data_IF_720725033625
#
_entry.id   IF_720725033625
#
_cell.length_a   1.000
_cell.length_b   1.000
_cell.length_c   1.000
_cell.angle_alpha   90.00
_cell.angle_beta   90.00
_cell.angle_gamma   90.00
#
_symmetry.space_group_name_H-M   'P 1'
#
loop_
_entity.id
_entity.type
_entity.pdbx_description
1 polymer ?
#
# COMPACT_ATOMS: atom_id res chain seq x y z
N UNK A 1 -63.34 -54.01 28.50
CA UNK A 1 -63.38 -54.74 27.60
C UNK A 1 -63.92 -53.99 26.18
N UNK A 2 -62.69 -54.07 24.89
CA UNK A 2 -63.09 -53.80 23.64
C UNK A 2 -63.28 -52.83 23.32
N UNK A 3 -62.20 -52.31 22.52
CA UNK A 3 -61.82 -51.76 21.15
C UNK A 3 -63.27 -50.71 20.38
N UNK A 4 -62.60 -49.85 19.90
CA UNK A 4 -63.06 -49.63 18.66
C UNK A 4 -62.28 -47.78 18.47
N UNK A 5 -61.35 -47.79 17.58
CA UNK A 5 -61.51 -48.01 15.93
C UNK A 5 -61.16 -46.00 15.92
N UNK A 6 -60.55 -45.16 14.96
CA UNK A 6 -60.17 -44.27 13.79
C UNK A 6 -60.83 -43.30 13.77
N UNK A 7 -60.22 -42.08 14.20
CA UNK A 7 -60.41 -41.15 12.93
C UNK A 7 -59.05 -40.20 12.97
N UNK A 8 -58.36 -39.99 11.60
CA UNK A 8 -57.29 -39.26 11.28
C UNK A 8 -57.16 -37.97 10.92
N UNK A 9 -56.32 -37.26 11.66
CA UNK A 9 -55.90 -35.93 11.24
C UNK A 9 -54.55 -35.85 10.89
N UNK A 10 -54.44 -35.66 9.57
CA UNK A 10 -53.19 -35.30 8.59
C UNK A 10 -52.85 -33.79 9.09
N UNK A 11 -52.47 -32.96 9.95
CA UNK A 11 -52.01 -31.67 9.33
C UNK A 11 -50.40 -31.61 9.27
N UNK A 12 -50.59 -30.82 7.81
CA UNK A 12 -49.69 -30.33 7.38
C UNK A 12 -48.82 -29.51 7.75
N UNK A 13 -47.39 -30.08 8.09
CA UNK A 13 -46.51 -29.37 8.46
C UNK A 13 -45.86 -28.49 7.01
N UNK A 14 -46.29 -27.33 6.71
CA UNK A 14 -45.50 -27.08 5.60
C UNK A 14 -44.62 -26.28 6.02
N UNK A 15 -43.68 -27.34 5.46
CA UNK A 15 -42.09 -26.76 5.35
C UNK A 15 -41.56 -25.52 4.68
N UNK A 16 -42.11 -24.28 5.26
CA UNK A 16 -41.43 -22.98 4.92
C UNK A 16 -39.67 -23.24 4.59
N UNK A 17 -39.50 -23.61 3.64
CA UNK A 17 -37.90 -23.55 2.79
C UNK A 17 -38.12 -21.95 2.63
N UNK A 18 -37.45 -21.42 3.55
CA UNK A 18 -36.89 -20.22 3.50
C UNK A 18 -35.60 -20.48 2.80
N UNK A 19 -35.23 -20.61 1.48
CA UNK A 19 -34.37 -20.19 0.84
C UNK A 19 -33.73 -18.90 0.86
N UNK A 20 -32.71 -18.91 2.16
CA UNK A 20 -32.04 -17.78 1.89
C UNK A 20 -31.07 -17.83 0.56
N UNK A 21 -31.90 -16.43 0.13
CA UNK A 21 -30.84 -15.95 -1.10
C UNK A 21 -29.47 -15.72 -0.84
N UNK A 22 -28.90 -16.68 -0.60
CA UNK A 22 -26.97 -15.99 -1.33
C UNK A 22 -27.10 -15.23 -2.30
N UNK A 23 -27.03 -14.08 -2.24
CA UNK A 23 -26.97 -12.94 -2.41
C UNK A 23 -25.49 -13.06 -3.00
N UNK A 24 -25.10 -13.22 -4.27
CA UNK A 24 -23.84 -13.28 -4.35
C UNK A 24 -23.38 -12.05 -3.77
N UNK A 25 -22.36 -12.16 -3.29
CA UNK A 25 -21.26 -11.26 -2.78
C UNK A 25 -20.58 -10.72 -3.85
N UNK A 26 -20.99 -9.05 -4.24
CA UNK A 26 -20.16 -8.93 -5.25
C UNK A 26 -18.37 -8.85 -5.01
N UNK A 27 -17.39 -8.94 -6.48
CA UNK A 27 -15.89 -8.46 -5.66
C UNK A 27 -15.83 -7.17 -4.83
N UNK A 28 -16.78 -6.22 -5.33
CA UNK A 28 -16.50 -4.74 -4.70
C UNK A 28 -17.03 -4.92 -3.12
N UNK A 29 -18.36 -5.36 -2.80
CA UNK A 29 -18.28 -6.11 -1.52
C UNK A 29 -17.29 -6.62 -0.51
N UNK A 30 -16.66 -7.59 -1.42
CA UNK A 30 -15.73 -8.23 -0.24
C UNK A 30 -14.58 -7.15 -0.64
N UNK A 31 -13.91 -6.08 -1.41
CA UNK A 31 -12.81 -5.47 -1.69
C UNK A 31 -13.24 -4.25 -0.36
N UNK A 32 -14.47 -3.89 -0.27
CA UNK A 32 -14.59 -2.87 1.47
C UNK A 32 -14.37 -3.24 2.33
N UNK A 33 -14.60 -4.62 2.79
CA UNK A 33 -14.06 -5.29 4.02
C UNK A 33 -13.13 -4.36 4.24
N UNK A 34 -13.06 -3.37 5.84
CA UNK A 34 -12.12 -3.34 6.31
C UNK A 34 -10.94 -4.47 7.02
N UNK A 35 -9.95 -4.61 6.41
CA UNK A 35 -8.72 -5.45 6.61
C UNK A 35 -8.43 -4.87 8.00
N UNK A 36 -8.20 -3.73 8.32
CA UNK A 36 -7.03 -2.96 9.17
C UNK A 36 -8.25 -2.10 10.13
N UNK A 37 -8.80 -2.88 11.23
CA UNK A 37 -9.93 -1.79 12.03
C UNK A 37 -8.95 -1.23 13.43
N UNK A 38 -7.13 -1.52 13.51
CA UNK A 38 -6.98 -1.15 14.45
C UNK A 38 -6.52 0.20 14.64
N UNK A 39 -6.60 1.20 15.75
CA UNK A 39 -6.68 2.64 16.11
C UNK A 39 -5.22 2.76 15.66
N UNK A 40 -4.74 4.10 15.10
CA UNK A 40 -3.37 4.61 14.81
C UNK A 40 -3.22 5.91 15.83
N UNK A 41 -2.69 6.34 16.43
CA UNK A 41 -2.50 7.45 16.97
C UNK A 41 -1.01 8.21 16.60
N UNK A 42 -1.69 9.34 16.53
CA UNK A 42 -0.28 10.15 16.14
C UNK A 42 0.83 10.16 16.87
N UNK A 43 2.42 10.29 16.77
CA UNK A 43 3.59 10.11 17.65
C UNK A 43 3.63 11.16 18.57
N UNK A 44 2.96 12.10 19.13
CA UNK A 44 2.47 12.98 19.92
C UNK A 44 1.60 12.54 20.99
N UNK A 45 0.95 11.25 20.52
CA UNK A 45 -0.33 10.50 20.95
C UNK A 45 -1.64 11.98 21.55
N UNK A 46 -1.35 13.16 20.79
CA UNK A 46 -2.68 13.80 20.69
C UNK A 46 -4.51 12.95 19.67
N UNK A 47 -3.94 12.59 18.72
CA UNK A 47 -4.76 11.95 17.54
C UNK A 47 -4.73 10.61 17.57
N UNK A 48 -6.17 10.26 17.40
CA UNK A 48 -6.47 8.86 17.30
C UNK A 48 -7.36 8.52 15.94
N UNK A 49 -7.05 8.06 14.86
CA UNK A 49 -7.80 7.96 13.59
C UNK A 49 -8.07 6.09 14.15
N UNK A 50 -9.52 6.24 13.44
CA UNK A 50 -10.09 4.57 13.18
C UNK A 50 -10.90 4.59 12.20
N UNK A 51 -11.27 3.63 11.89
CA UNK A 51 -12.26 3.22 11.35
C UNK A 51 -13.49 2.82 12.05
N UNK A 52 -15.16 3.61 11.04
CA UNK A 52 -16.16 4.01 11.74
C UNK A 52 -17.03 3.69 10.61
N UNK A 53 -18.20 4.08 11.16
CA UNK A 53 -19.55 4.07 9.57
C UNK A 53 -20.07 4.64 9.91
N UNK A 54 -20.41 6.00 8.81
CA UNK A 54 -21.46 7.11 8.96
C UNK A 54 -22.29 6.95 7.66
N UNK A 55 -23.30 6.66 7.59
CA UNK A 55 -24.49 6.69 7.17
C UNK A 55 -24.13 5.27 5.72
N UNK A 56 -23.80 4.45 6.59
CA UNK A 56 -23.77 2.89 5.90
C UNK A 56 -22.33 2.95 5.27
N UNK A 57 -21.37 3.90 5.46
CA UNK A 57 -20.16 3.57 4.51
C UNK A 57 -19.37 4.03 5.62
N UNK A 58 -18.05 3.32 5.14
CA UNK A 58 -16.84 2.78 5.69
C UNK A 58 -16.46 4.48 5.44
N UNK A 59 -15.55 4.91 7.45
CA UNK A 59 -14.95 6.29 7.21
C UNK A 59 -14.13 6.45 8.16
N UNK A 60 -13.09 7.04 7.64
CA UNK A 60 -12.02 7.37 8.80
C UNK A 60 -12.44 8.68 9.84
N UNK A 61 -12.51 7.71 10.78
CA UNK A 61 -12.82 8.57 12.16
C UNK A 61 -11.65 9.63 13.02
N UNK A 62 -11.35 10.27 12.98
CA UNK A 62 -10.10 11.44 14.02
C UNK A 62 -11.00 11.88 14.97
N UNK A 63 -10.21 11.22 16.08
CA UNK A 63 -10.57 11.93 17.36
C UNK A 63 -9.33 12.96 17.86
N UNK A 64 -9.99 13.91 18.96
CA UNK A 64 -9.16 14.78 19.44
C UNK A 64 -8.79 14.10 20.95
N UNK A 65 -7.93 13.38 21.52
CA UNK A 65 -8.26 13.15 22.78
C UNK A 65 -7.64 14.20 23.98
N UNK A 66 -7.27 14.95 23.43
CA UNK A 66 -7.19 16.02 24.86
C UNK A 66 -8.55 16.71 24.86
N UNK A 67 -9.25 16.77 23.80
CA UNK A 67 -10.28 17.59 23.80
C UNK A 67 -11.89 16.43 24.10
N UNK A 68 -11.11 15.59 24.00
CA UNK A 68 -12.07 14.45 24.39
C UNK A 68 -13.38 14.13 23.21
N UNK A 69 -13.01 14.45 22.18
CA UNK A 69 -13.92 14.37 20.96
C UNK A 69 -13.57 13.99 19.52
N UNK A 70 -14.42 14.07 18.72
CA UNK A 70 -14.61 13.74 17.72
C UNK A 70 -14.45 14.65 17.18
N UNK A 71 -13.08 15.00 15.97
CA UNK A 71 -12.30 15.91 15.10
C UNK A 71 -13.22 15.43 13.48
N UNK A 72 -12.91 14.74 13.40
CA UNK A 72 -13.48 14.45 11.58
C UNK A 72 -13.48 13.62 11.46
N UNK A 73 -15.01 13.26 10.51
CA UNK A 73 -15.50 12.10 9.73
C UNK A 73 -15.10 12.40 8.35
N UNK A 74 -14.34 11.37 7.82
CA UNK A 74 -14.11 11.51 6.66
C UNK A 74 -14.26 9.98 5.67
N UNK A 75 -15.51 9.98 4.62
CA UNK A 75 -16.13 9.11 4.49
C UNK A 75 -15.60 8.30 2.96
N UNK A 76 -15.14 7.11 3.18
CA UNK A 76 -14.39 7.17 1.55
C UNK A 76 -15.28 7.80 0.67
N UNK A 77 -14.76 7.64 -0.50
CA UNK A 77 -15.74 8.54 -1.98
C UNK A 77 -16.12 7.46 -2.52
N UNK A 78 -17.65 7.65 -3.47
CA UNK A 78 -18.18 6.76 -3.84
C UNK A 78 -17.39 5.70 -4.72
N UNK A 79 -17.61 4.68 -4.68
CA UNK A 79 -17.13 3.31 -5.79
C UNK A 79 -15.62 3.28 -5.49
N UNK A 80 -15.40 3.86 -4.29
CA UNK A 80 -13.84 3.21 -3.34
C UNK A 80 -14.30 3.16 -2.07
N UNK A 81 -12.63 1.93 -1.37
CA UNK A 81 -13.21 2.04 -0.05
C UNK A 81 -11.80 2.44 0.71
N UNK A 82 -11.60 2.07 1.95
CA UNK A 82 -10.29 2.72 2.90
C UNK A 82 -9.51 1.16 3.06
N UNK A 83 -8.34 1.30 2.64
CA UNK A 83 -7.32 0.49 2.75
C UNK A 83 -7.01 0.46 4.37
N UNK A 84 -6.12 1.63 4.20
CA UNK A 84 -5.36 1.83 5.85
C UNK A 84 -5.73 3.24 5.92
N UNK A 85 -5.00 3.46 7.27
CA UNK A 85 -4.79 4.80 7.75
C UNK A 85 -3.35 4.95 8.61
N UNK A 86 -2.61 6.04 8.22
CA UNK A 86 -1.37 6.10 9.08
C UNK A 86 -1.09 7.80 9.50
N UNK A 87 -0.34 8.38 10.68
CA UNK A 87 0.16 9.53 10.45
C UNK A 87 1.63 9.68 9.78
N UNK A 88 1.85 10.37 9.08
CA UNK A 88 2.78 11.01 8.48
C UNK A 88 3.60 12.00 9.31
N UNK A 89 2.90 12.47 10.42
CA UNK A 89 3.49 13.58 11.46
C UNK A 89 2.19 13.70 12.20
N UNK A 90 2.61 14.35 13.52
CA UNK A 90 1.56 15.07 14.41
C UNK A 90 0.66 15.83 13.65
N UNK A 91 0.55 16.41 12.55
CA UNK A 91 -0.46 17.11 11.68
C UNK A 91 -0.82 16.64 10.52
N UNK A 92 -0.30 15.45 10.39
CA UNK A 92 -0.99 14.81 8.95
C UNK A 92 -0.88 13.16 9.38
N UNK A 93 -2.23 13.42 8.61
CA UNK A 93 -3.17 11.56 8.78
C UNK A 93 -3.27 10.84 7.01
N UNK A 94 -2.49 10.22 6.51
CA UNK A 94 -2.63 9.71 5.77
C UNK A 94 -3.45 8.22 5.12
N UNK A 95 -4.52 8.51 4.03
CA UNK A 95 -5.34 7.68 4.16
C UNK A 95 -5.73 7.08 2.67
N UNK A 96 -5.25 5.78 2.66
CA UNK A 96 -4.85 5.25 1.62
C UNK A 96 -6.34 4.25 0.68
N UNK A 97 -6.78 5.00 -0.08
CA UNK A 97 -8.36 4.26 -0.95
C UNK A 97 -7.54 3.58 -2.47
N UNK A 98 -8.60 2.67 -2.18
CA UNK A 98 -8.50 2.02 -3.56
C UNK A 98 -10.02 1.97 -4.64
N UNK A 99 -9.80 1.68 -5.79
CA UNK A 99 -11.37 1.93 -6.55
C UNK A 99 -10.97 1.22 -7.42
N UNK A 100 -12.35 0.81 -8.11
CA UNK A 100 -12.21 0.28 -9.68
C UNK A 100 -12.36 1.51 -10.71
N UNK A 101 -11.36 1.46 -11.71
CA UNK A 101 -11.95 2.42 -12.65
C UNK A 101 -11.86 1.63 -14.36
N UNK A 102 -12.49 2.27 -15.06
CA UNK A 102 -12.45 1.67 -16.19
C UNK A 102 -11.72 2.39 -17.28
N UNK A 103 -10.33 2.08 -17.84
CA UNK A 103 -9.41 2.98 -18.43
C UNK A 103 -9.68 2.21 -20.15
N UNK A 104 -9.09 3.49 -21.01
CA UNK A 104 -8.99 2.94 -22.49
C UNK A 104 -7.68 2.66 -22.68
N UNK A 105 -7.30 1.42 -22.88
CA UNK A 105 -6.04 1.43 -23.12
C UNK A 105 -5.40 0.78 -24.46
N UNK A 106 -4.04 0.45 -25.06
CA UNK A 106 -4.00 -0.19 -26.53
C UNK A 106 -4.31 -1.31 -26.46
N UNK A 107 -5.11 -2.19 -25.53
CA UNK A 107 -5.46 -3.86 -25.77
C UNK A 107 -7.24 -3.81 -25.54
N UNK A 108 -7.95 -2.28 -25.68
CA UNK A 108 -8.99 -1.83 -25.42
C UNK A 108 -9.50 -1.22 -24.09
N UNK A 109 -10.88 -1.05 -23.60
CA UNK A 109 -11.40 -0.90 -22.49
C UNK A 109 -11.09 -2.14 -21.19
N UNK A 110 -10.38 -1.78 -20.22
CA UNK A 110 -10.21 -2.76 -19.18
C UNK A 110 -10.58 -2.19 -17.90
N UNK A 111 -10.67 -2.64 -16.80
CA UNK A 111 -10.54 -2.42 -15.50
C UNK A 111 -9.67 -2.89 -14.76
N UNK A 112 -9.00 -1.61 -13.66
CA UNK A 112 -7.96 -1.18 -13.18
C UNK A 112 -8.32 -1.10 -11.79
N UNK A 113 -7.78 -1.72 -10.47
CA UNK A 113 -7.90 -1.18 -9.05
C UNK A 113 -6.21 -0.12 -9.59
N UNK A 114 -7.59 1.02 -9.04
CA UNK A 114 -6.49 2.46 -8.81
C UNK A 114 -6.35 3.01 -7.67
N UNK A 115 -5.26 2.74 -6.96
CA UNK A 115 -4.98 3.33 -5.86
C UNK A 115 -3.99 4.43 -5.25
N UNK A 116 -4.60 5.24 -4.11
CA UNK A 116 -4.30 6.68 -4.05
C UNK A 116 -4.19 7.10 -2.70
N UNK A 117 -3.43 8.03 -2.25
CA UNK A 117 -3.31 8.45 -1.13
C UNK A 117 -4.00 9.82 -1.24
N UNK A 118 -4.62 10.06 0.25
CA UNK A 118 -5.21 11.81 0.86
C UNK A 118 -4.10 12.28 1.85
N UNK A 119 -4.02 12.77 2.04
CA UNK A 119 -3.37 13.49 3.40
C UNK A 119 -4.64 14.58 4.19
N UNK A 120 -4.82 14.40 5.33
CA UNK A 120 -5.78 14.84 6.14
C UNK A 120 -5.09 16.23 6.75
N UNK A 121 -4.99 17.31 7.00
CA UNK A 121 -4.39 17.68 8.08
C UNK A 121 -5.62 17.51 9.18
N UNK A 122 -5.37 17.45 10.24
CA UNK A 122 -6.09 16.73 11.22
C UNK A 122 -6.36 18.17 12.61
N UNK A 123 -5.94 19.07 12.09
CA UNK A 123 -5.91 20.76 13.12
C UNK A 123 -7.15 21.29 11.89
N UNK A 124 -6.98 21.04 10.64
CA UNK A 124 -7.71 21.96 10.08
C UNK A 124 -9.04 21.54 9.29
N UNK A 125 -9.10 20.33 8.93
CA UNK A 125 -10.00 19.11 8.32
C UNK A 125 -9.89 19.34 6.71
N UNK A 126 -8.72 20.18 6.16
CA UNK A 126 -8.19 20.31 5.08
C UNK A 126 -7.92 18.97 4.71
N UNK A 127 -8.01 18.87 3.27
CA UNK A 127 -8.11 17.19 2.47
C UNK A 127 -7.34 17.42 1.19
N UNK A 128 -6.33 16.75 0.96
CA UNK A 128 -5.43 17.12 -0.17
C UNK A 128 -5.31 15.33 -0.52
N UNK A 129 -5.55 15.01 -2.34
CA UNK A 129 -5.07 14.40 -3.06
C UNK A 129 -3.10 14.14 -3.21
N UNK A 130 -2.52 13.14 -2.57
CA UNK A 130 -1.51 13.05 -3.02
C UNK A 130 -0.89 12.86 -4.32
N UNK A 131 0.11 13.44 -4.90
CA UNK A 131 0.42 13.37 -6.01
C UNK A 131 -0.49 13.12 -7.69
N UNK A 132 -1.47 14.16 -7.14
CA UNK A 132 -2.16 14.63 -8.62
C UNK A 132 -2.04 14.72 -9.89
N UNK A 133 -1.04 14.93 -9.90
CA UNK A 133 -0.16 14.76 -11.92
C UNK A 133 -0.02 13.37 -11.93
N UNK A 134 0.34 12.86 -11.28
CA UNK A 134 0.67 11.63 -11.40
C UNK A 134 -0.11 10.41 -11.89
N UNK A 135 -1.60 10.66 -12.43
CA UNK A 135 -2.65 10.23 -12.56
C UNK A 135 -2.52 9.11 -13.27
N UNK A 136 -1.66 9.01 -14.59
CA UNK A 136 -0.96 7.86 -15.37
C UNK A 136 -0.98 6.50 -14.95
N UNK A 137 -0.81 6.88 -13.28
CA UNK A 137 -0.53 5.30 -12.49
C UNK A 137 -1.65 4.54 -12.33
N UNK A 138 -1.81 2.79 -11.92
CA UNK A 138 -3.02 2.61 -11.11
C UNK A 138 -2.25 2.53 -9.76
N UNK A 139 -1.26 3.31 -9.34
CA UNK A 139 -1.20 2.73 -7.83
C UNK A 139 0.13 4.35 -7.47
N UNK A 140 -0.62 5.15 -6.78
CA UNK A 140 0.02 6.16 -6.20
C UNK A 140 -0.06 6.03 -4.80
N UNK A 141 0.75 5.34 -4.04
CA UNK A 141 0.39 5.08 -2.37
C UNK A 141 1.70 5.08 -2.30
N UNK A 142 2.55 4.44 -2.92
CA UNK A 142 3.98 3.64 -2.45
C UNK A 142 5.09 5.15 -1.60
N UNK A 143 4.48 5.36 -0.61
CA UNK A 143 5.72 6.29 0.32
C UNK A 143 6.36 5.47 0.97
N UNK A 144 7.49 5.51 0.25
CA UNK A 144 9.23 5.25 0.87
C UNK A 144 9.45 5.78 2.17
N UNK A 145 9.50 6.81 2.42
CA UNK A 145 9.61 7.86 3.42
C UNK A 145 8.49 8.64 4.01
N UNK A 146 8.97 8.73 5.27
CA UNK A 146 7.84 9.93 5.97
C UNK A 146 9.01 11.24 6.22
N UNK A 147 10.13 11.55 5.69
CA UNK A 147 10.61 12.21 5.96
C UNK A 147 10.88 13.33 6.72
N UNK A 148 11.53 12.45 8.24
CA UNK A 148 11.07 13.16 9.54
C UNK A 148 11.81 14.28 9.68
N UNK A 149 12.59 15.00 9.06
CA UNK A 149 12.88 16.04 9.11
C UNK A 149 12.31 17.12 8.84
N UNK A 150 11.54 16.72 7.56
CA UNK A 150 10.49 17.88 7.04
C UNK A 150 9.42 16.93 7.44
N UNK A 151 8.80 17.29 8.81
CA UNK A 151 6.90 16.56 8.62
C UNK A 151 5.86 17.01 8.09
N UNK A 152 6.04 18.06 7.14
CA UNK A 152 5.17 18.77 6.13
C UNK A 152 5.36 17.86 4.61
N UNK A 153 6.02 17.18 4.08
CA UNK A 153 6.55 16.22 3.24
C UNK A 153 6.85 15.13 3.29
N UNK A 154 6.62 13.77 2.40
CA UNK A 154 6.71 12.79 2.18
C UNK A 154 7.60 12.07 0.89
N UNK A 155 8.36 11.34 1.03
CA UNK A 155 9.12 10.82 -0.29
C UNK A 155 8.23 9.36 -0.60
N UNK A 156 8.22 9.77 -2.07
CA UNK A 156 7.12 8.78 -3.09
C UNK A 156 8.08 8.11 -3.89
N UNK A 157 7.88 6.92 -4.03
CA UNK A 157 8.85 6.49 -4.96
C UNK A 157 7.64 5.70 -6.48
N UNK A 158 7.89 6.17 -7.79
CA UNK A 158 6.90 5.34 -8.44
C UNK A 158 8.12 4.58 -9.60
N UNK A 159 7.72 2.77 -9.69
CA UNK A 159 8.49 2.51 -10.50
C UNK A 159 8.00 2.27 -11.91
N UNK A 160 8.26 2.15 -13.01
CA UNK A 160 7.72 1.58 -13.95
C UNK A 160 8.57 0.43 -14.77
N UNK A 161 7.62 -0.25 -15.44
CA UNK A 161 8.53 -0.99 -16.57
C UNK A 161 8.59 -0.88 -17.84
N UNK A 162 9.44 -0.16 -18.38
CA UNK A 162 9.66 0.38 -19.88
C UNK A 162 9.68 -0.92 -20.78
N UNK A 163 8.80 -1.42 -21.43
CA UNK A 163 8.51 -2.22 -22.46
C UNK A 163 8.87 -1.58 -23.84
N UNK A 164 10.06 -2.38 -24.53
CA UNK A 164 10.52 -2.03 -25.96
C UNK A 164 9.17 -2.08 -26.91
N UNK A 165 8.20 -2.54 -26.67
CA UNK A 165 7.44 -3.30 -27.40
C UNK A 165 6.32 -1.89 -27.41
N UNK A 166 6.34 -1.37 -26.57
CA UNK A 166 5.59 -0.09 -26.13
C UNK A 166 5.23 0.38 -26.91
N UNK A 167 4.56 1.19 -28.08
CA UNK A 167 4.03 2.04 -28.81
C UNK A 167 4.01 3.30 -28.38
N UNK A 168 5.53 3.78 -27.93
CA UNK A 168 5.85 5.26 -28.17
C UNK A 168 6.02 5.36 -29.96
N UNK A 169 5.48 6.57 -30.18
CA UNK A 169 5.73 7.51 -31.43
C UNK A 169 6.51 7.73 -31.66
N UNK A 170 7.86 7.33 -30.87
CA UNK A 170 8.95 7.83 -31.31
C UNK A 170 10.09 6.30 -32.07
N UNK A 171 11.07 7.21 -33.21
CA UNK A 171 11.84 6.53 -34.28
C UNK A 171 13.03 5.57 -32.92
N UNK A 172 13.18 6.05 -31.59
CA UNK A 172 13.89 5.51 -31.10
C UNK A 172 13.27 4.25 -30.63
N UNK A 173 14.38 3.01 -30.49
CA UNK A 173 14.06 2.04 -29.95
C UNK A 173 14.47 2.32 -28.09
N UNK A 174 13.26 1.91 -27.26
CA UNK A 174 13.56 2.24 -26.27
C UNK A 174 14.44 1.05 -25.69
N UNK A 175 15.22 0.73 -24.70
CA UNK A 175 15.77 -0.10 -24.38
C UNK A 175 14.75 -0.70 -22.97
N UNK A 176 14.34 -2.08 -23.04
CA UNK A 176 13.43 -2.16 -21.85
C UNK A 176 14.36 -2.44 -20.56
N UNK A 177 13.37 -2.37 -19.55
CA UNK A 177 13.95 -2.14 -18.14
C UNK A 177 13.18 -1.56 -17.25
N UNK A 178 13.54 -1.61 -15.85
CA UNK A 178 13.42 -0.69 -14.89
C UNK A 178 13.69 0.55 -15.09
N UNK A 179 12.56 1.60 -15.34
CA UNK A 179 12.93 2.64 -14.42
C UNK A 179 12.21 3.28 -12.76
N UNK A 180 13.18 4.00 -12.23
CA UNK A 180 12.68 4.21 -11.09
C UNK A 180 12.73 6.23 -10.74
N UNK A 181 11.56 6.35 -10.39
CA UNK A 181 10.94 8.14 -10.22
C UNK A 181 11.31 8.48 -8.51
N UNK A 182 11.83 9.44 -8.16
CA UNK A 182 11.84 9.71 -6.28
C UNK A 182 10.94 11.05 -6.74
N UNK A 183 10.31 11.05 -6.34
CA UNK A 183 9.34 12.87 -5.70
C UNK A 183 8.93 12.83 -4.18
N UNK A 184 9.34 14.57 -3.64
CA UNK A 184 8.92 14.75 -2.37
C UNK A 184 7.62 15.18 -3.09
N UNK A 185 6.45 14.98 -1.74
CA UNK A 185 4.75 15.45 -2.24
C UNK A 185 5.18 16.42 -0.84
N UNK A 186 4.20 17.32 -1.31
CA UNK A 186 3.50 18.30 0.05
C UNK A 186 2.67 17.71 0.56
N UNK A 187 2.37 17.87 1.99
CA UNK A 187 1.48 16.88 2.62
C UNK A 187 -0.24 17.76 2.64
N UNK A 188 0.54 18.65 2.38
CA UNK A 188 -0.82 19.97 2.42
C UNK A 188 -1.90 20.45 1.08
N UNK A 189 -1.09 20.37 0.00
CA UNK A 189 -1.55 20.58 -1.04
C UNK A 189 -1.25 19.43 -2.07
N UNK A 190 -0.52 18.30 -1.76
CA UNK A 190 -0.15 16.99 -2.82
C UNK A 190 0.52 17.27 -3.95
N UNK A 191 1.00 18.65 -3.63
CA UNK A 191 1.86 18.94 -5.09
C UNK A 191 3.71 18.06 -5.22
N UNK A 192 3.52 18.07 -6.86
CA UNK A 192 5.11 17.08 -6.25
C UNK A 192 6.34 17.99 -6.78
N UNK A 193 7.24 17.86 -6.17
CA UNK A 193 8.56 17.69 -6.60
C UNK A 193 9.65 16.77 -6.87
N UNK A 194 9.70 16.86 -8.39
CA UNK A 194 11.08 15.27 -8.71
C UNK A 194 12.31 15.50 -8.43
N UNK A 195 12.44 14.68 -7.30
CA UNK A 195 13.85 15.02 -6.61
C UNK A 195 14.83 13.63 -7.62
N UNK A 196 14.77 12.70 -7.94
CA UNK A 196 15.06 11.72 -9.22
C UNK A 196 14.64 11.34 -10.29
N UNK A 197 15.82 10.74 -11.28
CA UNK A 197 15.20 9.37 -12.18
C UNK A 197 16.27 8.90 -12.54
N UNK A 198 16.23 7.30 -12.62
CA UNK A 198 17.58 6.68 -12.30
C UNK A 198 17.00 5.64 -12.86
N UNK A 199 17.67 4.76 -13.72
CA UNK A 199 17.19 3.40 -14.46
C UNK A 199 17.59 2.05 -14.19
N UNK A 200 16.58 2.20 -12.39
CA UNK A 200 16.69 1.12 -11.82
C UNK A 200 15.35 0.41 -11.21
N UNK A 201 15.30 -0.66 -10.24
CA UNK A 201 13.81 -1.22 -10.40
C UNK A 201 13.23 -0.51 -9.13
N UNK A 202 14.14 0.38 -7.94
CA UNK A 202 13.63 0.85 -7.07
C UNK A 202 14.61 1.32 -6.38
N UNK A 203 14.29 1.92 -5.01
CA UNK A 203 15.41 2.42 -4.20
C UNK A 203 14.89 1.88 -2.67
N UNK A 204 16.00 2.03 -1.25
CA UNK A 204 15.57 2.09 -0.16
C UNK A 204 15.90 3.34 0.03
N UNK A 205 15.02 3.55 0.84
CA UNK A 205 15.15 5.76 1.52
C UNK A 205 14.81 4.99 2.96
N UNK A 206 15.56 5.92 4.21
CA UNK A 206 15.69 6.07 5.16
C UNK A 206 14.38 7.01 5.36
N UNK A 207 14.59 7.13 6.71
CA UNK A 207 13.34 7.91 7.59
C UNK A 207 13.67 8.99 6.91
N UNK A 208 14.70 9.67 7.15
CA UNK A 208 15.23 11.39 6.75
C UNK A 208 14.87 11.45 5.16
N UNK A 209 14.48 10.30 4.18
CA UNK A 209 13.88 10.70 2.48
C UNK A 209 15.52 10.63 1.97
N UNK A 210 16.69 10.15 2.92
CA UNK A 210 17.92 9.86 2.16
C UNK A 210 18.09 8.15 1.24
N UNK A 211 18.62 8.51 0.09
CA UNK A 211 18.66 6.89 -0.21
C UNK A 211 19.90 6.56 -0.34
N UNK A 212 19.77 5.14 0.56
CA UNK A 212 20.57 4.45 1.28
C UNK A 212 20.92 3.40 0.40
N UNK A 213 20.33 2.60 -0.78
CA UNK A 213 20.37 1.86 -1.46
C UNK A 213 19.77 1.77 -2.76
N UNK A 214 20.07 1.01 -3.83
CA UNK A 214 19.44 1.10 -5.12
C UNK A 214 19.77 -0.53 -5.01
N UNK A 215 18.21 -0.95 -6.08
CA UNK A 215 17.73 -2.13 -6.11
C UNK A 215 18.01 -2.13 -7.84
N UNK A 216 18.73 -2.98 -8.41
CA UNK A 216 19.03 -2.88 -9.66
C UNK A 216 18.45 -4.47 -10.25
N UNK A 217 18.10 -4.89 -11.36
CA UNK A 217 17.83 -5.94 -12.21
C UNK A 217 17.73 -6.22 -13.89
N UNK A 218 18.84 -6.90 -13.88
CA UNK A 218 19.54 -6.96 -15.12
C UNK A 218 18.57 -7.86 -15.92
N UNK A 219 17.53 -7.94 -16.88
CA UNK A 219 16.83 -8.83 -17.42
C UNK A 219 17.43 -9.87 -18.27
N UNK A 220 18.41 -9.31 -18.92
CA UNK A 220 19.16 -10.43 -19.96
C UNK A 220 19.87 -11.68 -19.15
N UNK A 221 20.32 -11.32 -17.81
CA UNK A 221 21.06 -12.54 -17.14
C UNK A 221 20.30 -12.85 -15.62
N UNK A 222 18.91 -12.39 -15.43
CA UNK A 222 18.05 -12.12 -14.51
C UNK A 222 19.08 -12.30 -13.37
N UNK A 223 20.10 -10.89 -13.11
CA UNK A 223 20.67 -10.66 -11.91
C UNK A 223 20.08 -9.18 -11.31
N UNK A 224 20.17 -9.73 -9.88
CA UNK A 224 19.53 -8.83 -8.91
C UNK A 224 20.58 -8.45 -8.08
N UNK A 225 20.94 -6.89 -8.00
CA UNK A 225 21.40 -6.34 -7.21
C UNK A 225 21.20 -5.89 -6.28
N UNK A 226 21.98 -5.23 -4.97
CA UNK A 226 21.50 -4.00 -3.91
C UNK A 226 22.98 -3.67 -4.14
N UNK A 227 22.71 -1.57 -4.09
CA UNK A 227 24.09 -1.26 -4.44
C UNK A 227 23.90 -0.37 -3.55
N UNK A 228 24.99 0.00 -2.72
CA UNK A 228 25.03 1.58 -2.23
C UNK A 228 24.73 2.75 -3.21
N UNK A 229 24.46 3.49 -2.78
CA UNK A 229 23.77 4.74 -4.24
C UNK A 229 24.96 5.34 -4.63
N UNK A 230 24.35 5.63 -6.39
CA UNK A 230 25.00 6.36 -7.16
C UNK A 230 25.77 5.39 -8.39
N UNK A 231 26.26 5.68 -9.06
CA UNK A 231 26.67 5.26 -10.29
C UNK A 231 27.86 4.16 -9.92
N UNK A 232 28.82 4.46 -9.38
CA UNK A 232 29.89 3.49 -9.06
C UNK A 232 29.63 2.75 -7.27
N UNK A 233 28.19 2.80 -6.95
CA UNK A 233 27.66 2.15 -5.45
C UNK A 233 28.51 0.68 -5.29
N UNK A 234 29.21 0.49 -4.41
CA UNK A 234 29.31 -1.15 -3.89
C UNK A 234 28.38 -1.66 -4.15
N UNK A 235 28.41 -3.25 -4.26
CA UNK A 235 27.40 -4.21 -4.52
C UNK A 235 27.42 -4.90 -3.18
N UNK A 236 26.13 -4.98 -2.51
CA UNK A 236 25.92 -5.23 -1.14
C UNK A 236 25.72 -7.05 -1.00
N UNK A 237 24.22 -6.48 -2.28
CA UNK A 237 23.65 -8.50 -2.19
C UNK A 237 23.97 -8.58 -4.17
N UNK A 238 24.24 -9.38 -4.41
CA UNK A 238 24.36 -10.04 -6.15
C UNK A 238 24.01 -11.12 -6.15
N UNK A 239 22.96 -11.66 -7.09
CA UNK A 239 22.71 -13.15 -7.36
C UNK A 239 21.72 -13.31 -8.00
N UNK A 240 21.71 -14.26 -9.46
CA UNK A 240 20.54 -14.59 -10.01
C UNK A 240 19.46 -15.09 -9.43
N UNK A 241 18.12 -14.69 -9.91
CA UNK A 241 17.15 -14.68 -9.79
C UNK A 241 16.04 -15.02 -10.73
N UNK A 242 15.84 -16.28 -11.00
CA UNK A 242 14.82 -16.02 -12.12
C UNK A 242 12.95 -15.98 -11.94
N UNK A 243 12.96 -16.65 -10.46
CA UNK A 243 11.45 -16.13 -10.50
C UNK A 243 11.17 -15.88 -8.96
N UNK A 244 12.38 -15.79 -8.07
CA UNK A 244 12.25 -15.41 -6.73
C UNK A 244 13.08 -14.29 -6.10
N UNK A 245 13.61 -13.27 -7.07
CA UNK A 245 13.29 -11.88 -6.73
C UNK A 245 13.13 -11.33 -5.75
N UNK A 246 13.73 -10.98 -4.20
CA UNK A 246 13.34 -10.44 -3.12
C UNK A 246 12.58 -8.98 -2.76
N UNK A 247 11.48 -8.93 -2.95
CA UNK A 247 11.19 -7.67 -2.50
C UNK A 247 11.85 -6.64 -0.97
N UNK A 248 12.13 -5.38 -1.45
CA UNK A 248 13.10 -5.06 0.19
C UNK A 248 11.98 -4.14 0.40
N UNK A 249 11.79 -3.99 1.46
CA UNK A 249 10.28 -3.47 2.51
C UNK A 249 11.20 -2.36 3.18
N UNK A 250 11.98 -2.26 3.66
CA UNK A 250 12.86 -1.39 4.61
C UNK A 250 13.75 -1.61 5.07
N UNK A 251 14.18 -0.90 6.50
CA UNK A 251 14.82 -1.31 7.06
C UNK A 251 14.83 -1.77 8.66
N UNK A 252 15.97 -2.99 9.04
CA UNK A 252 15.09 -3.21 10.45
C UNK A 252 16.85 -2.94 10.99
N UNK A 253 16.69 -2.16 12.17
CA UNK A 253 17.96 -1.60 12.89
C UNK A 253 18.83 -0.63 11.76
N UNK A 254 19.51 0.07 12.12
CA UNK A 254 20.68 0.63 11.78
C UNK A 254 21.21 -0.07 10.33
N UNK A 255 21.81 -1.08 10.07
CA UNK A 255 22.74 -1.77 9.17
C UNK A 255 21.86 -3.73 8.55
N UNK A 256 20.72 -3.30 8.54
CA UNK A 256 20.25 -4.49 7.66
C UNK A 256 18.84 -3.79 6.71
N UNK A 257 18.61 -4.74 5.40
CA UNK A 257 17.53 -4.45 5.11
C UNK A 257 16.15 -5.55 5.37
N UNK A 258 15.23 -5.35 5.63
CA UNK A 258 14.47 -6.45 5.61
C UNK A 258 13.70 -6.53 4.30
N UNK A 259 13.91 -8.14 3.93
CA UNK A 259 13.10 -8.16 2.68
C UNK A 259 12.17 -9.84 2.58
N UNK A 260 11.36 -9.62 1.62
CA UNK A 260 10.47 -10.90 1.57
C UNK A 260 11.01 -11.92 0.61
N UNK A 261 11.02 -12.59 0.61
CA UNK A 261 11.34 -13.97 -0.39
C UNK A 261 10.04 -14.23 -1.06
N UNK A 262 9.94 -14.87 -1.85
CA UNK A 262 8.35 -15.16 -2.52
C UNK A 262 8.43 -17.08 -2.65
N UNK A 263 10.00 -17.73 -2.86
CA UNK A 263 9.83 -19.31 -2.89
C UNK A 263 10.39 -20.40 -2.00
N UNK A 264 11.25 -21.27 -2.35
CA UNK A 264 11.66 -21.97 -1.02
C UNK A 264 12.24 -21.27 0.42
N UNK A 265 13.22 -19.95 -0.18
CA UNK A 265 13.83 -19.27 0.78
C UNK A 265 12.37 -18.85 1.61
N UNK A 266 10.82 -18.52 1.26
CA UNK A 266 10.02 -18.64 1.66
C UNK A 266 10.17 -17.45 2.76
N UNK A 267 9.38 -16.09 3.03
CA UNK A 267 9.76 -15.19 4.27
C UNK A 267 9.82 -14.02 4.69
N UNK A 268 9.82 -13.71 5.24
CA UNK A 268 10.74 -12.16 6.02
C UNK A 268 12.30 -12.76 6.57
N UNK A 269 13.47 -11.87 5.83
CA UNK A 269 14.80 -12.08 5.97
C UNK A 269 15.45 -11.05 6.33
N UNK A 270 16.48 -10.95 6.98
CA UNK A 270 17.21 -9.74 7.03
C UNK A 270 18.35 -9.99 6.10
N UNK A 271 18.97 -8.90 5.14
CA UNK A 271 20.02 -8.67 4.64
C UNK A 271 21.02 -7.67 4.94
N UNK A 272 22.01 -8.10 5.99
CA UNK A 272 23.22 -8.12 5.93
C UNK A 272 23.46 -6.52 5.27
N UNK A 273 23.67 -5.07 5.48
CA UNK A 273 24.07 -4.10 4.70
C UNK A 273 25.22 -3.97 4.47
N UNK A 274 26.24 -4.77 4.95
CA UNK A 274 27.43 -4.34 5.17
C UNK A 274 28.31 -5.98 4.41
N UNK A 275 27.66 -6.79 4.43
CA UNK A 275 28.41 -7.96 3.97
C UNK A 275 26.93 -8.38 2.73
N UNK A 276 25.87 -8.01 3.13
CA UNK A 276 25.05 -8.80 2.30
C UNK A 276 25.01 -10.38 2.76
N UNK A 277 25.14 -10.70 3.57
CA UNK A 277 24.35 -12.17 4.46
C UNK A 277 23.40 -12.22 4.69
N UNK A 278 22.58 -12.86 4.85
CA UNK A 278 20.98 -13.42 4.74
C UNK A 278 20.83 -14.28 5.73
N UNK A 279 19.90 -13.90 6.35
CA UNK A 279 19.81 -14.35 7.93
C UNK A 279 18.24 -14.38 7.98
N UNK A 280 17.71 -15.41 9.13
CA UNK A 280 16.01 -15.91 9.22
C UNK A 280 16.16 -14.18 10.23
N UNK A 281 15.04 -13.57 10.08
CA UNK A 281 14.70 -13.05 11.65
C UNK A 281 14.78 -13.69 12.50
N UNK A 282 15.25 -13.57 13.52
CA UNK A 282 15.68 -14.28 15.07
C UNK A 282 13.98 -13.36 15.65
N UNK A 283 14.18 -13.46 17.09
CA UNK A 283 13.20 -13.10 17.82
C UNK A 283 13.17 -11.39 17.66
N UNK A 284 12.41 -10.94 17.04
CA UNK A 284 12.82 -9.49 16.92
C UNK A 284 11.91 -8.78 17.66
N UNK A 285 13.32 -8.09 18.81
CA UNK A 285 12.72 -7.07 19.32
C UNK A 285 12.09 -5.64 18.12
N UNK A 286 10.64 -5.66 18.64
CA UNK A 286 9.83 -4.54 17.90
C UNK A 286 10.27 -3.76 18.55
N UNK A 287 11.47 -2.36 18.46
CA UNK A 287 11.40 -1.18 18.87
C UNK A 287 10.16 -0.33 18.42
N UNK A 288 9.07 -0.72 19.12
CA UNK A 288 8.06 0.68 18.90
C UNK A 288 8.76 1.19 19.41
N UNK A 289 8.99 2.33 18.13
CA UNK A 289 9.08 4.23 18.49
C UNK A 289 7.39 4.11 18.38
N UNK A 290 7.44 4.13 19.35
CA UNK A 290 6.20 5.24 19.36
C UNK A 290 6.04 6.88 19.18
#
# INVERSE_FOLDING_TARGET
>A
MKNLVLTAVLSGLALMSGAASVQAQSIDDFASTPLDAHPRLSPNGRWLATHCTQRSRVAACVYDLQANALAHIIPAPEGAWLDSASFASDDFLLLSLSSYNTMNTGNGIRRFQVSRTLSLDVASGEVALLAPDLRGSTNTTNIVSLNIDDPDTVIMEMNYYRDSQAQTGSRYASASGFESLLYEVDLASGDTDRLDRSEIMGRVVDAQGEVVAEIHFEESSSLYEIREPGRNGDVIYSRTHLSDAPSILGFIGENAFLAIFPSERGGYRRIDRSTGEISMLGDIELDIVS
#
